data_IF_174591330851
#
_entry.id   IF_174591330851
#
_cell.length_a   1.000
_cell.length_b   1.000
_cell.length_c   1.000
_cell.angle_alpha   90.00
_cell.angle_beta   90.00
_cell.angle_gamma   90.00
#
_symmetry.space_group_name_H-M   'P 1'
#
loop_
_entity.id
_entity.type
_entity.pdbx_description
1 polymer ?
#
# COMPACT_ATOMS: atom_id res chain seq x y z
N UNK A 1 11.87 -9.90 -6.44
CA UNK A 1 9.99 -10.19 -7.01
C UNK A 1 10.18 -9.48 -8.23
N UNK A 2 10.49 -7.96 -8.30
CA UNK A 2 10.32 -7.47 -9.18
C UNK A 2 11.16 -6.59 -10.17
N UNK A 3 11.86 -8.02 -11.23
CA UNK A 3 12.46 -7.39 -12.01
C UNK A 3 11.79 -7.74 -13.62
N UNK A 4 10.98 -8.62 -13.99
CA UNK A 4 10.82 -9.30 -15.42
C UNK A 4 9.44 -8.44 -16.09
N UNK A 5 9.73 -7.30 -15.74
CA UNK A 5 8.87 -5.84 -17.13
C UNK A 5 9.54 -5.58 -17.87
N UNK A 6 11.18 -5.54 -18.05
CA UNK A 6 11.64 -5.26 -18.94
C UNK A 6 11.61 -5.88 -20.32
N UNK A 7 11.09 -6.63 -21.27
CA UNK A 7 10.99 -6.68 -22.42
C UNK A 7 9.52 -6.42 -23.39
N UNK A 8 9.88 -5.45 -24.04
CA UNK A 8 8.86 -5.10 -25.25
C UNK A 8 9.79 -4.02 -26.01
N UNK A 9 10.96 -4.19 -26.72
CA UNK A 9 11.35 -3.98 -27.60
C UNK A 9 11.79 -4.17 -28.70
N UNK A 10 11.17 -4.29 -29.54
CA UNK A 10 11.55 -4.63 -31.27
C UNK A 10 11.25 -4.24 -32.50
N UNK A 11 11.80 -3.14 -33.14
CA UNK A 11 11.34 -3.11 -34.37
C UNK A 11 10.20 -2.33 -34.54
N UNK A 12 9.84 -1.20 -35.00
CA UNK A 12 9.81 -0.39 -36.00
C UNK A 12 11.18 0.51 -36.41
N UNK A 13 11.28 0.52 -37.92
CA UNK A 13 12.54 1.31 -38.72
C UNK A 13 11.77 2.17 -39.35
N UNK A 14 12.20 3.50 -39.32
CA UNK A 14 11.20 4.53 -40.38
C UNK A 14 12.05 4.26 -42.45
N UNK A 15 11.14 4.33 -42.81
CA UNK A 15 11.55 4.55 -44.50
C UNK A 15 10.73 5.60 -44.68
N UNK A 16 11.14 6.55 -45.75
CA UNK A 16 10.43 8.20 -45.92
C UNK A 16 10.30 8.22 -47.24
N UNK A 17 8.65 8.44 -47.67
CA UNK A 17 8.75 9.76 -48.42
C UNK A 17 7.34 10.17 -48.42
N UNK A 18 7.32 11.50 -49.34
CA UNK A 18 6.44 12.90 -49.09
C UNK A 18 4.63 12.43 -49.68
N UNK A 19 4.47 13.69 -49.31
CA UNK A 19 2.76 13.05 -49.67
C UNK A 19 1.68 13.99 -50.72
N UNK A 20 0.46 13.67 -50.40
CA UNK A 20 -1.10 14.17 -50.77
C UNK A 20 -1.12 14.17 -52.35
N UNK A 21 -2.51 14.38 -53.12
CA UNK A 21 -3.48 14.53 -52.21
C UNK A 21 -5.02 14.00 -52.76
N UNK A 22 -6.30 14.51 -52.27
CA UNK A 22 -7.42 14.01 -52.95
C UNK A 22 -8.06 12.73 -52.77
N UNK A 23 -9.49 12.14 -52.36
CA UNK A 23 -10.48 13.12 -53.02
C UNK A 23 -12.09 12.96 -52.01
N UNK A 24 -12.60 14.07 -51.99
CA UNK A 24 -14.06 14.06 -51.07
C UNK A 24 -14.95 13.14 -51.60
N UNK A 25 -15.71 12.49 -50.28
CA UNK A 25 -17.22 11.84 -50.75
C UNK A 25 -18.00 11.24 -49.82
N UNK A 26 -18.90 12.52 -49.23
CA UNK A 26 -20.55 11.64 -48.90
C UNK A 26 -20.80 10.76 -47.82
N UNK A 27 -21.44 10.97 -46.92
CA UNK A 27 -22.21 10.35 -45.85
C UNK A 27 -23.53 9.22 -46.63
N UNK A 28 -23.98 8.35 -46.11
CA UNK A 28 -25.14 7.87 -45.90
C UNK A 28 -25.36 6.93 -44.97
N UNK A 29 -26.41 7.10 -44.35
CA UNK A 29 -27.39 6.14 -43.24
C UNK A 29 -28.27 5.81 -43.85
N UNK A 30 -28.34 4.26 -43.55
CA UNK A 30 -29.69 3.65 -43.55
C UNK A 30 -29.68 2.57 -41.94
N UNK A 31 -31.05 2.57 -41.92
CA UNK A 31 -31.83 1.75 -40.60
C UNK A 31 -32.42 1.08 -41.15
N UNK A 32 -32.32 -0.31 -40.55
CA UNK A 32 -33.52 -0.80 -40.30
C UNK A 32 -33.41 -2.26 -38.88
N UNK A 33 -34.19 -2.36 -37.99
CA UNK A 33 -34.76 -3.12 -37.03
C UNK A 33 -35.31 -4.42 -37.34
N UNK A 34 -35.57 -5.05 -36.69
CA UNK A 34 -37.10 -5.83 -35.84
C UNK A 34 -36.69 -7.98 -36.44
N UNK A 35 -37.16 -8.41 -35.47
CA UNK A 35 -37.48 -10.04 -35.28
C UNK A 35 -35.68 -10.34 -34.99
N UNK A 36 -36.22 -11.24 -33.67
CA UNK A 36 -36.68 -11.88 -32.45
C UNK A 36 -37.57 -12.55 -32.61
N UNK A 37 -37.30 -13.58 -31.76
CA UNK A 37 -38.23 -15.13 -32.15
C UNK A 37 -37.28 -16.53 -33.23
N UNK A 38 -37.27 -17.67 -32.66
CA UNK A 38 -37.81 -18.46 -31.42
C UNK A 38 -36.10 -19.55 -31.07
N UNK A 39 -36.52 -20.35 -30.31
CA UNK A 39 -35.42 -21.60 -29.51
C UNK A 39 -36.13 -22.93 -29.40
N UNK A 40 -35.78 -24.12 -30.02
CA UNK A 40 -36.00 -25.11 -29.66
C UNK A 40 -35.69 -26.12 -30.60
N UNK A 41 -34.60 -26.93 -29.33
CA UNK A 41 -35.03 -28.69 -29.52
C UNK A 41 -34.27 -29.60 -30.20
N UNK A 42 -33.35 -30.62 -29.47
CA UNK A 42 -33.01 -31.69 -30.21
C UNK A 42 -34.00 -32.74 -30.21
N UNK A 43 -34.12 -33.69 -31.42
CA UNK A 43 -33.75 -34.78 -31.05
C UNK A 43 -32.63 -35.46 -31.81
N UNK A 44 -32.87 -36.64 -31.81
CA UNK A 44 -32.06 -38.44 -32.39
C UNK A 44 -31.01 -38.53 -32.54
N UNK A 45 -30.37 -39.69 -32.79
CA UNK A 45 -29.30 -40.40 -32.99
C UNK A 45 -29.06 -42.01 -33.48
N UNK A 46 -28.32 -42.17 -34.05
CA UNK A 46 -28.36 -43.69 -34.59
C UNK A 46 -26.78 -43.48 -35.23
N UNK A 47 -25.31 -44.42 -34.99
CA UNK A 47 -25.93 -46.09 -34.44
C UNK A 47 -25.32 -46.22 -36.25
N UNK A 48 -23.47 -46.56 -36.34
CA UNK A 48 -23.21 -47.56 -37.13
C UNK A 48 -21.91 -48.19 -36.49
N UNK A 49 -21.42 -49.07 -36.45
CA UNK A 49 -20.49 -49.73 -37.01
C UNK A 49 -20.49 -51.28 -36.61
N UNK A 50 -19.95 -52.82 -37.28
CA UNK A 50 -20.51 -53.84 -36.63
C UNK A 50 -19.15 -54.44 -36.02
N UNK A 51 -18.92 -55.24 -35.15
CA UNK A 51 -17.76 -55.66 -34.73
C UNK A 51 -18.02 -57.23 -35.31
N UNK A 52 -17.57 -58.23 -35.65
CA UNK A 52 -16.68 -59.88 -35.64
C UNK A 52 -15.65 -60.11 -35.36
N UNK A 53 -16.10 -61.12 -34.61
CA UNK A 53 -14.75 -62.18 -33.91
C UNK A 53 -13.87 -62.90 -34.78
N UNK A 54 -12.76 -63.63 -34.37
CA UNK A 54 -12.33 -64.59 -33.47
C UNK A 54 -10.78 -64.32 -33.39
N UNK A 55 -10.16 -65.11 -32.37
CA UNK A 55 -8.91 -66.08 -32.56
C UNK A 55 -8.93 -67.67 -32.54
N UNK A 56 -7.80 -67.67 -32.47
CA UNK A 56 -6.58 -68.19 -32.89
C UNK A 56 -6.40 -69.82 -33.56
N UNK A 57 -4.96 -70.01 -34.07
CA UNK A 57 -4.39 -71.28 -33.90
C UNK A 57 -3.13 -71.57 -34.42
N UNK A 58 -1.69 -71.90 -33.45
CA UNK A 58 -0.80 -72.53 -33.80
C UNK A 58 0.12 -73.20 -34.89
N UNK A 59 1.21 -72.70 -35.68
CA UNK A 59 2.32 -73.68 -36.25
C UNK A 59 3.53 -73.51 -35.89
N UNK A 60 4.21 -74.13 -35.14
CA UNK A 60 5.91 -74.37 -35.52
C UNK A 60 6.19 -75.65 -36.34
N UNK A 61 7.30 -75.57 -36.69
CA UNK A 61 8.80 -75.91 -36.27
C UNK A 61 10.05 -75.88 -36.67
N UNK A 62 11.52 -75.97 -36.31
CA UNK A 62 12.64 -75.90 -36.54
C UNK A 62 13.58 -75.73 -37.49
N UNK A 63 14.61 -75.07 -37.55
CA UNK A 63 15.49 -76.56 -36.88
C UNK A 63 16.94 -75.77 -36.28
N UNK A 64 18.56 -76.38 -35.65
CA UNK A 64 19.86 -76.57 -35.44
C UNK A 64 20.47 -75.18 -35.91
N UNK A 65 21.81 -74.57 -35.14
CA UNK A 65 21.84 -74.97 -34.57
C UNK A 65 24.00 -74.98 -33.63
N UNK A 66 24.38 -75.34 -32.60
CA UNK A 66 25.30 -75.34 -32.57
C UNK A 66 26.78 -74.41 -32.25
N UNK A 67 28.03 -74.19 -31.99
CA UNK A 67 28.80 -74.65 -30.73
C UNK A 67 29.59 -73.62 -29.93
N UNK A 68 30.33 -73.75 -29.33
CA UNK A 68 30.72 -74.69 -27.99
C UNK A 68 31.59 -73.81 -27.27
N UNK A 69 32.26 -74.08 -25.89
CA UNK A 69 31.94 -75.24 -24.61
C UNK A 69 33.32 -74.74 -23.72
N UNK A 70 32.91 -75.21 -22.41
CA UNK A 70 33.27 -75.44 -21.00
C UNK A 70 33.98 -74.46 -20.45
N UNK A 71 34.41 -74.42 -18.94
CA UNK A 71 33.90 -73.75 -17.95
C UNK A 71 33.59 -73.71 -16.39
N UNK A 72 34.50 -74.68 -15.68
CA UNK A 72 33.66 -74.54 -14.12
C UNK A 72 34.89 -74.89 -13.34
N UNK A 73 34.75 -73.39 -12.57
CA UNK A 73 35.09 -73.66 -10.76
C UNK A 73 35.57 -72.22 -9.56
N UNK A 74 35.27 -72.56 -8.69
CA UNK A 74 36.11 -71.33 -7.99
C UNK A 74 35.39 -70.60 -7.83
N UNK A 75 35.01 -69.83 -6.61
CA UNK A 75 35.24 -68.25 -6.16
C UNK A 75 36.50 -68.17 -5.75
N UNK A 76 36.44 -66.65 -6.08
CA UNK A 76 37.29 -65.78 -5.57
C UNK A 76 36.47 -64.03 -5.35
N UNK A 77 36.81 -63.41 -4.21
CA UNK A 77 36.39 -62.36 -4.00
C UNK A 77 36.61 -61.61 -3.87
N UNK A 78 36.33 -60.45 -5.11
CA UNK A 78 36.69 -59.18 -4.46
C UNK A 78 35.37 -57.98 -4.70
N UNK A 79 35.15 -57.82 -3.15
CA UNK A 79 34.19 -56.89 -2.96
C UNK A 79 35.12 -55.56 -2.73
N UNK A 80 34.64 -54.76 -3.80
CA UNK A 80 35.28 -53.01 -3.98
C UNK A 80 34.93 -52.50 -2.46
N UNK A 81 36.20 -51.88 -2.12
CA UNK A 81 35.90 -51.45 -0.55
C UNK A 81 35.07 -49.78 -0.58
N UNK A 82 35.11 -49.41 -1.63
CA UNK A 82 35.16 -47.87 -2.21
C UNK A 82 33.56 -47.27 -1.98
N UNK A 83 32.70 -48.62 -2.43
CA UNK A 83 30.96 -47.91 -2.81
C UNK A 83 30.27 -47.91 -1.21
N UNK A 84 31.14 -48.63 0.41
CA UNK A 84 29.95 -48.82 1.08
C UNK A 84 30.26 -47.80 2.34
N UNK A 85 30.77 -46.49 1.98
CA UNK A 85 30.89 -45.01 2.65
C UNK A 85 29.97 -43.74 2.76
N UNK A 86 28.99 -43.76 2.00
CA UNK A 86 27.55 -43.01 2.23
C UNK A 86 26.90 -43.49 3.90
N UNK A 87 27.98 -42.96 4.75
CA UNK A 87 26.89 -43.23 5.90
C UNK A 87 25.39 -42.82 6.03
N UNK A 88 24.46 -43.69 6.72
CA UNK A 88 22.78 -43.60 6.71
C UNK A 88 22.59 -42.10 7.60
N UNK A 89 24.11 -42.11 8.18
CA UNK A 89 23.60 -40.47 9.21
C UNK A 89 23.32 -39.35 8.36
N UNK A 90 24.39 -39.11 7.25
CA UNK A 90 24.18 -37.79 6.51
C UNK A 90 23.38 -37.88 5.02
N UNK A 91 22.82 -38.89 5.12
CA UNK A 91 21.24 -39.04 4.40
C UNK A 91 20.79 -38.07 5.05
N UNK A 92 20.20 -38.85 6.23
CA UNK A 92 19.18 -38.43 7.32
C UNK A 92 19.08 -36.83 7.08
N UNK A 93 20.22 -36.68 7.49
CA UNK A 93 21.01 -34.78 8.09
C UNK A 93 20.54 -34.07 7.09
N UNK A 94 20.97 -34.48 5.47
CA UNK A 94 20.52 -33.52 3.94
C UNK A 94 18.99 -33.58 4.09
N UNK A 95 18.53 -34.98 4.72
CA UNK A 95 16.60 -34.92 4.36
C UNK A 95 15.95 -33.80 4.67
N UNK A 96 16.82 -33.92 6.46
CA UNK A 96 16.33 -32.65 7.29
C UNK A 96 16.63 -31.11 6.85
N UNK A 97 17.68 -30.81 6.37
CA UNK A 97 17.94 -29.80 5.75
C UNK A 97 17.39 -29.58 4.78
N UNK A 98 16.85 -30.31 3.69
CA UNK A 98 16.58 -29.91 2.64
C UNK A 98 14.95 -29.54 2.83
N UNK A 99 14.06 -30.87 4.09
CA UNK A 99 13.22 -30.44 4.56
C UNK A 99 12.55 -29.06 5.30
N UNK A 100 13.65 -28.24 5.75
CA UNK A 100 13.96 -27.32 6.54
C UNK A 100 14.05 -26.05 5.84
N UNK A 101 14.78 -26.46 4.21
CA UNK A 101 14.96 -25.36 3.54
C UNK A 101 13.55 -25.01 2.72
N UNK A 102 12.69 -26.40 2.51
CA UNK A 102 11.46 -26.25 1.76
C UNK A 102 10.47 -25.40 3.06
N UNK A 103 10.18 -26.24 4.19
CA UNK A 103 9.35 -25.32 4.69
C UNK A 103 9.65 -23.59 4.81
N UNK A 104 11.19 -23.93 5.58
CA UNK A 104 11.52 -21.74 5.28
C UNK A 104 11.34 -21.18 4.28
N UNK A 105 11.57 -21.62 3.10
CA UNK A 105 11.02 -20.41 2.05
C UNK A 105 9.36 -20.88 1.81
N UNK A 106 8.87 -21.87 2.07
CA UNK A 106 7.13 -21.71 1.64
C UNK A 106 6.95 -21.03 3.41
N UNK A 107 6.83 -20.76 4.16
CA UNK A 107 6.83 -19.94 5.51
C UNK A 107 7.57 -18.35 5.15
N UNK A 108 8.71 -18.40 3.99
CA UNK A 108 9.02 -16.94 4.19
C UNK A 108 7.53 -16.10 2.55
N UNK A 109 7.10 -16.82 1.84
CA UNK A 109 6.39 -16.77 0.82
C UNK A 109 4.96 -16.57 0.84
N UNK A 110 4.72 -17.39 2.78
CA UNK A 110 3.35 -17.04 3.18
C UNK A 110 3.32 -16.00 4.07
N UNK A 111 3.69 -15.92 4.66
CA UNK A 111 4.36 -14.70 5.77
C UNK A 111 4.64 -13.24 4.53
N UNK A 112 4.93 -13.22 3.46
CA UNK A 112 5.07 -12.37 2.21
C UNK A 112 6.36 -11.58 3.04
N UNK A 113 7.51 -11.77 3.60
CA UNK A 113 8.26 -11.20 4.41
C UNK A 113 8.81 -9.77 3.86
N UNK A 114 9.05 -9.87 2.48
CA UNK A 114 9.82 -8.53 2.17
C UNK A 114 8.81 -7.35 2.16
N UNK A 115 6.98 -7.75 1.97
CA UNK A 115 6.38 -6.78 2.73
C UNK A 115 6.01 -6.37 3.99
N UNK A 116 6.13 -7.48 4.68
CA UNK A 116 5.51 -7.31 6.12
C UNK A 116 6.81 -6.45 7.09
N UNK A 117 8.26 -6.54 6.61
CA UNK A 117 9.29 -5.70 6.68
C UNK A 117 8.72 -4.24 6.73
N UNK A 118 7.90 -3.64 5.84
CA UNK A 118 7.52 -1.88 5.65
C UNK A 118 6.54 -1.86 6.51
N UNK A 119 5.70 -2.97 6.93
CA UNK A 119 4.70 -3.18 7.97
C UNK A 119 5.27 -3.21 9.05
N UNK A 120 6.30 -3.68 9.82
CA UNK A 120 7.78 -3.38 10.89
C UNK A 120 8.02 -2.30 10.39
N UNK A 121 8.59 -1.77 9.30
CA UNK A 121 9.20 -0.41 9.45
C UNK A 121 8.18 0.78 10.07
N UNK A 122 6.71 0.63 9.54
CA UNK A 122 5.96 1.89 9.57
C UNK A 122 6.07 1.50 11.28
N UNK A 123 5.53 0.11 11.79
CA UNK A 123 5.30 0.20 13.28
C UNK A 123 6.37 0.39 13.76
N UNK A 124 7.13 0.24 13.19
CA UNK A 124 9.03 0.73 14.63
C UNK A 124 9.44 2.47 14.02
N UNK A 125 8.49 3.04 12.93
CA UNK A 125 8.30 4.64 13.21
C UNK A 125 7.51 5.40 13.52
N UNK A 126 6.27 4.26 14.21
CA UNK A 126 5.19 5.06 15.13
C UNK A 126 5.78 4.64 16.42
N UNK A 127 6.20 3.49 16.81
CA UNK A 127 7.16 3.67 18.17
C UNK A 127 8.20 4.71 18.66
N UNK A 128 8.74 5.06 17.92
CA UNK A 128 10.09 6.13 17.67
C UNK A 128 9.31 7.10 18.09
N UNK A 129 7.97 7.77 17.18
CA UNK A 129 7.38 8.87 17.23
C UNK A 129 6.48 9.23 18.55
N UNK A 130 6.16 7.89 19.41
CA UNK A 130 5.45 7.69 19.92
C UNK A 130 6.04 7.60 21.27
N UNK A 131 7.61 7.36 21.58
CA UNK A 131 8.56 7.61 22.49
C UNK A 131 8.79 9.16 23.01
N UNK A 132 9.07 9.17 24.22
CA UNK A 132 9.47 10.67 24.87
C UNK A 132 11.02 10.40 24.76
N UNK A 133 11.09 11.30 25.60
CA UNK A 133 13.16 12.12 25.16
C UNK A 133 13.87 10.07 25.27
N UNK A 134 13.46 9.51 26.12
CA UNK A 134 13.97 8.05 25.95
C UNK A 134 13.09 7.11 25.45
N UNK A 135 14.14 6.36 24.31
CA UNK A 135 13.56 5.23 23.31
C UNK A 135 14.14 3.94 24.10
N UNK A 136 12.86 3.37 24.58
CA UNK A 136 13.09 1.77 25.26
C UNK A 136 13.54 0.86 23.50
N UNK A 137 14.72 0.51 23.73
CA UNK A 137 15.42 0.02 22.26
C UNK A 137 14.50 -1.70 22.52
N UNK A 138 14.65 -2.28 23.98
CA UNK A 138 13.97 -3.10 23.99
C UNK A 138 12.48 -3.40 23.25
N UNK A 139 11.42 -2.36 23.63
CA UNK A 139 10.38 -2.18 23.40
C UNK A 139 10.11 -1.77 21.92
N UNK A 140 10.97 -1.45 21.52
CA UNK A 140 10.71 -1.26 19.99
C UNK A 140 11.28 -2.70 19.04
N UNK A 141 12.26 -3.54 19.87
CA UNK A 141 12.46 -4.67 19.14
C UNK A 141 11.16 -5.84 19.66
N UNK A 142 10.57 -5.72 20.42
CA UNK A 142 9.62 -6.82 20.98
C UNK A 142 8.23 -6.07 19.81
N UNK A 143 8.22 -4.90 19.84
CA UNK A 143 6.95 -4.33 18.64
C UNK A 143 7.30 -4.59 17.45
N UNK A 144 8.24 -4.21 16.88
CA UNK A 144 8.94 -4.84 15.37
C UNK A 144 8.68 -6.53 15.34
N UNK A 145 8.84 -7.67 16.62
CA UNK A 145 8.87 -8.72 16.42
C UNK A 145 7.33 -9.06 16.29
N UNK A 146 6.76 -8.35 17.31
CA UNK A 146 5.47 -8.84 17.46
C UNK A 146 4.14 -8.52 15.98
N UNK A 147 4.60 -7.04 15.45
CA UNK A 147 4.09 -6.88 14.47
C UNK A 147 4.37 -7.78 13.08
N UNK A 148 5.74 -8.66 13.34
CA UNK A 148 6.26 -9.11 12.33
C UNK A 148 5.57 -10.43 12.12
N UNK A 149 4.92 -11.18 13.55
CA UNK A 149 4.43 -12.12 13.43
C UNK A 149 2.62 -12.20 13.20
N UNK A 150 2.60 -11.00 13.86
CA UNK A 150 1.18 -10.91 13.60
C UNK A 150 0.91 -10.46 12.15
N UNK A 151 2.02 -9.80 11.42
CA UNK A 151 1.49 -9.50 9.84
C UNK A 151 2.24 -11.08 8.82
N UNK A 152 2.62 -11.44 9.44
CA UNK A 152 3.39 -13.00 8.93
C UNK A 152 1.67 -14.03 9.27
N UNK A 153 1.41 -13.86 10.28
CA UNK A 153 0.42 -14.60 9.90
C UNK A 153 -1.30 -14.11 9.76
N UNK A 154 -1.61 -12.76 9.38
CA UNK A 154 -2.44 -11.56 8.30
C UNK A 154 -2.41 -12.34 6.82
N UNK A 155 -0.84 -12.04 6.37
CA UNK A 155 -0.65 -12.80 5.40
C UNK A 155 -0.70 -13.89 4.71
N UNK A 156 -0.72 -14.92 5.53
CA UNK A 156 -0.79 -16.57 5.78
C UNK A 156 -2.23 -17.01 5.28
N UNK A 157 -2.92 -15.86 6.36
CA UNK A 157 -4.41 -16.48 6.63
C UNK A 157 -4.94 -15.68 5.17
N UNK A 158 -4.83 -14.56 4.41
CA UNK A 158 -4.67 -14.05 3.25
C UNK A 158 -4.68 -15.19 2.19
N UNK A 159 -3.79 -15.61 2.26
CA UNK A 159 -2.95 -16.67 1.16
C UNK A 159 -4.02 -18.24 1.27
N UNK A 160 -4.63 -18.29 2.77
CA UNK A 160 -5.40 -19.70 2.84
C UNK A 160 -6.71 -19.31 2.31
N UNK A 161 -7.07 -17.86 2.25
CA UNK A 161 -8.65 -17.35 1.52
C UNK A 161 -8.89 -17.27 -0.09
N UNK A 162 -7.65 -16.66 -0.24
CA UNK A 162 -7.28 -16.53 -1.67
C UNK A 162 -6.91 -17.68 -2.75
N UNK A 163 -6.68 -18.87 -2.54
CA UNK A 163 -6.49 -20.03 -2.88
C UNK A 163 -6.41 -20.06 -4.28
N UNK A 164 -7.88 -20.25 -4.63
CA UNK A 164 -9.10 -20.04 -5.32
C UNK A 164 -8.75 -19.04 -7.12
N UNK A 165 -8.75 -17.84 -6.22
CA UNK A 165 -8.34 -16.40 -6.68
C UNK A 165 -6.54 -16.35 -7.51
N UNK A 166 -5.82 -16.92 -6.61
CA UNK A 166 -4.50 -17.21 -6.92
C UNK A 166 -4.30 -18.22 -7.98
N UNK A 167 -4.53 -18.88 -7.98
CA UNK A 167 -4.91 -20.28 -9.06
C UNK A 167 -4.68 -19.70 -9.96
N UNK A 168 -5.82 -18.69 -11.10
CA UNK A 168 -5.87 -18.13 -11.67
C UNK A 168 -5.39 -16.85 -12.43
N UNK A 169 -4.41 -16.02 -11.73
CA UNK A 169 -3.56 -14.97 -12.20
C UNK A 169 -2.04 -15.62 -12.20
N UNK A 170 -1.73 -15.19 -13.49
CA UNK A 170 -0.52 -14.81 -13.75
C UNK A 170 0.77 -15.07 -12.58
N UNK A 171 0.47 -13.93 -11.79
CA UNK A 171 1.58 -13.16 -11.12
C UNK A 171 1.40 -14.27 -9.41
N UNK A 172 0.63 -15.19 -9.51
CA UNK A 172 0.27 -15.54 -8.00
C UNK A 172 0.29 -17.18 -7.93
N UNK A 173 -0.09 -17.86 -9.16
CA UNK A 173 0.18 -18.86 -9.26
C UNK A 173 0.78 -20.06 -8.99
N UNK A 174 2.15 -19.48 -8.56
CA UNK A 174 3.41 -20.59 -7.53
C UNK A 174 3.33 -20.05 -6.23
N UNK A 175 2.75 -19.43 -5.79
CA UNK A 175 2.18 -19.00 -4.41
C UNK A 175 2.27 -21.09 -3.83
N UNK A 176 2.35 -20.59 -2.66
CA UNK A 176 3.04 -22.10 -1.77
C UNK A 176 1.82 -22.94 -1.91
N UNK A 177 0.42 -22.36 -1.40
CA UNK A 177 -1.15 -23.03 -1.42
C UNK A 177 -1.30 -23.54 -2.57
N UNK A 178 -1.84 -22.59 -3.53
CA UNK A 178 -1.76 -22.81 -5.52
C UNK A 178 -1.20 -23.32 -6.23
N UNK A 179 0.15 -23.92 -5.65
CA UNK A 179 1.56 -24.82 -6.07
C UNK A 179 1.48 -26.45 -5.12
N UNK A 180 0.46 -26.13 -4.16
CA UNK A 180 0.27 -28.03 -3.41
C UNK A 180 1.85 -28.07 -2.52
N UNK A 181 2.90 -26.78 -2.47
CA UNK A 181 3.86 -27.10 -1.40
C UNK A 181 3.88 -27.49 -0.36
N UNK A 182 2.87 -26.82 0.39
CA UNK A 182 2.01 -26.83 1.90
C UNK A 182 0.85 -27.03 1.65
N UNK A 183 -0.15 -28.06 2.99
CA UNK A 183 -1.51 -28.34 2.63
C UNK A 183 -1.76 -26.78 3.55
N UNK A 184 -3.31 -27.02 3.63
CA UNK A 184 -4.14 -25.63 3.67
C UNK A 184 -4.19 -26.02 5.50
N UNK A 185 -4.24 -27.10 5.78
CA UNK A 185 -4.13 -27.41 7.65
C UNK A 185 -2.93 -26.75 7.72
N UNK A 186 -1.81 -26.94 7.45
CA UNK A 186 -0.55 -27.08 8.07
C UNK A 186 -0.48 -25.43 7.59
N UNK A 187 -0.92 -24.63 6.52
CA UNK A 187 -0.30 -23.00 6.65
C UNK A 187 -1.98 -22.48 7.41
N UNK A 188 -3.00 -22.84 7.91
CA UNK A 188 -3.68 -22.48 8.66
C UNK A 188 -3.06 -22.97 9.89
N UNK A 189 -2.95 -23.73 10.59
CA UNK A 189 -1.94 -23.82 11.94
C UNK A 189 -0.68 -23.31 12.33
N UNK A 190 0.04 -22.86 11.34
CA UNK A 190 1.05 -22.01 10.89
C UNK A 190 0.31 -20.35 11.19
N UNK A 191 -0.61 -19.69 10.88
CA UNK A 191 -1.27 -18.82 10.86
C UNK A 191 -1.56 -18.23 11.97
N UNK A 192 -2.41 -19.53 12.35
CA UNK A 192 -2.58 -18.88 13.79
C UNK A 192 -1.74 -19.20 15.20
N UNK A 193 -1.29 -19.71 15.14
CA UNK A 193 0.12 -20.14 15.98
C UNK A 193 1.13 -19.12 15.82
N UNK A 194 1.44 -18.59 15.09
CA UNK A 194 2.51 -17.12 14.79
C UNK A 194 1.62 -15.96 14.84
N UNK A 195 0.28 -15.97 14.66
CA UNK A 195 -0.80 -14.51 14.91
C UNK A 195 -0.84 -14.53 16.31
N UNK A 196 -1.19 -15.61 17.14
CA UNK A 196 -1.52 -16.01 18.69
C UNK A 196 -0.34 -15.75 19.39
N UNK A 197 1.00 -16.14 19.19
CA UNK A 197 1.86 -15.78 19.73
C UNK A 197 2.58 -14.22 19.42
N UNK A 198 2.18 -13.84 18.45
CA UNK A 198 2.34 -12.27 18.04
C UNK A 198 2.14 -11.86 19.01
N UNK A 199 0.87 -11.68 18.97
CA UNK A 199 -0.55 -10.75 20.31
C UNK A 199 -0.26 -11.16 21.18
N UNK A 200 0.47 -12.41 21.91
CA UNK A 200 0.44 -13.04 23.47
C UNK A 200 2.26 -12.48 23.64
N UNK A 201 2.85 -11.72 22.71
CA UNK A 201 4.62 -10.99 22.64
C UNK A 201 4.29 -9.59 22.99
N UNK A 202 3.21 -9.21 22.37
CA UNK A 202 3.06 -7.34 22.69
C UNK A 202 2.11 -7.29 23.90
N UNK A 203 1.34 -8.28 24.08
CA UNK A 203 0.67 -7.91 25.32
C UNK A 203 1.52 -8.35 26.26
N UNK A 204 2.51 -8.86 26.38
CA UNK A 204 3.64 -9.43 27.39
C UNK A 204 4.66 -8.60 27.77
N UNK A 205 5.10 -7.74 26.59
CA UNK A 205 6.44 -6.87 26.23
C UNK A 205 5.87 -5.63 25.67
N UNK A 206 5.17 -5.42 25.71
CA UNK A 206 4.93 -4.00 25.13
C UNK A 206 3.72 -3.84 26.55
N UNK A 207 2.47 -3.70 25.53
CA UNK A 207 0.96 -3.50 26.62
C UNK A 207 -0.24 -4.17 25.58
N UNK A 208 -1.54 -4.30 26.75
CA UNK A 208 -2.30 -4.70 26.38
C UNK A 208 -3.17 -3.92 24.93
N UNK A 209 -2.97 -2.30 24.90
CA UNK A 209 -3.44 -1.58 23.76
C UNK A 209 -2.88 -1.77 22.34
N UNK A 210 -1.57 -2.01 22.50
CA UNK A 210 -1.23 -2.98 20.90
C UNK A 210 -1.19 -4.03 20.46
N UNK A 211 -1.42 -4.98 21.94
CA UNK A 211 -1.93 -6.21 20.92
C UNK A 211 -3.84 -6.30 20.83
N UNK A 212 -4.24 -5.75 21.66
CA UNK A 212 -5.60 -5.57 20.98
C UNK A 212 -5.84 -4.70 19.69
N UNK A 213 -4.86 -3.65 19.49
CA UNK A 213 -4.87 -3.05 17.41
C UNK A 213 -4.31 -4.44 16.86
N UNK A 214 -3.27 -5.03 17.31
CA UNK A 214 -2.60 -5.90 16.84
C UNK A 214 -3.82 -6.68 15.69
N UNK A 215 -4.52 -7.90 17.09
CA UNK A 215 -5.78 -8.60 17.00
C UNK A 215 -6.62 -8.02 16.75
N UNK A 216 -7.24 -6.90 16.60
CA UNK A 216 -8.18 -6.28 15.87
C UNK A 216 -7.38 -6.31 13.90
N UNK A 217 -6.38 -5.89 13.73
CA UNK A 217 -5.75 -5.44 12.32
C UNK A 217 -5.88 -6.82 11.55
N UNK A 218 -5.46 -7.79 12.78
CA UNK A 218 -5.49 -9.21 11.97
C UNK A 218 -6.81 -9.52 11.66
N UNK A 219 -7.61 -9.70 12.57
CA UNK A 219 -9.08 -10.04 12.12
C UNK A 219 -9.40 -9.33 10.81
N UNK A 220 -9.54 -7.76 10.81
CA UNK A 220 -9.99 -6.92 9.86
C UNK A 220 -9.69 -7.28 8.80
N UNK A 221 -7.85 -7.57 8.56
CA UNK A 221 -7.47 -8.08 7.40
C UNK A 221 -7.53 -9.48 6.96
N UNK A 222 -7.63 -10.66 7.39
CA UNK A 222 -8.19 -11.73 7.05
C UNK A 222 -9.73 -11.80 7.02
N UNK A 223 -10.59 -11.44 8.26
CA UNK A 223 -11.54 -11.71 7.74
C UNK A 223 -13.13 -10.99 7.07
N UNK A 224 -12.55 -9.25 7.24
CA UNK A 224 -13.44 -8.49 6.63
C UNK A 224 -12.60 -7.93 5.45
N UNK A 225 -11.31 -7.31 4.95
CA UNK A 225 -10.80 -6.84 3.81
C UNK A 225 -10.44 -8.09 2.98
N UNK A 226 -10.07 -9.09 3.17
CA UNK A 226 -10.22 -10.35 2.37
C UNK A 226 -10.97 -10.54 1.53
N UNK A 227 -11.94 -11.05 1.96
CA UNK A 227 -13.35 -11.36 1.24
C UNK A 227 -13.92 -9.98 0.72
N UNK A 228 -13.96 -8.72 1.49
CA UNK A 228 -14.55 -7.81 0.35
C UNK A 228 -13.98 -7.66 -0.86
N UNK A 229 -12.53 -7.82 -1.00
CA UNK A 229 -11.98 -7.72 -2.52
C UNK A 229 -12.74 -8.45 -3.53
N UNK A 230 -13.35 -9.31 -3.36
CA UNK A 230 -14.16 -10.08 -4.44
C UNK A 230 -15.84 -9.50 -4.00
N UNK A 231 -16.54 -8.94 -2.92
CA UNK A 231 -17.76 -8.43 -3.12
C UNK A 231 -17.55 -7.06 -3.41
N UNK A 232 -16.85 -6.02 -2.91
CA UNK A 232 -17.37 -4.82 -3.24
C UNK A 232 -15.80 -3.76 -3.54
N UNK A 233 -16.15 -2.78 -4.17
CA UNK A 233 -14.79 -1.78 -4.36
C UNK A 233 -14.93 -0.92 -3.09
N UNK A 234 -14.80 -1.46 -2.29
CA UNK A 234 -14.59 -0.39 -1.47
C UNK A 234 -13.92 -0.95 -0.20
N UNK A 235 -13.08 -2.27 -0.77
CA UNK A 235 -12.36 -3.06 -0.36
C UNK A 235 -11.14 -2.30 -0.03
N UNK A 236 -10.25 -1.35 -1.25
CA UNK A 236 -9.33 -0.50 -1.63
C UNK A 236 -9.48 0.56 0.25
N UNK A 237 -10.08 0.79 0.82
CA UNK A 237 -10.53 2.07 1.34
C UNK A 237 -9.90 0.97 2.90
N UNK A 238 -10.90 -0.18 2.90
CA UNK A 238 -10.59 -0.70 4.02
C UNK A 238 -9.15 -1.36 4.53
N UNK A 239 -9.08 -1.47 3.11
CA UNK A 239 -7.55 -2.24 3.03
C UNK A 239 -6.74 -1.09 3.77
N UNK A 240 -6.94 0.21 3.21
CA UNK A 240 -6.03 1.49 4.14
C UNK A 240 -6.41 1.73 5.23
N UNK A 241 -7.34 1.32 5.61
CA UNK A 241 -7.19 1.56 7.45
C UNK A 241 -6.67 0.35 8.04
N UNK A 242 -6.32 -1.08 7.51
CA UNK A 242 -5.48 -1.84 7.74
C UNK A 242 -3.95 -1.59 7.70
N UNK A 243 -3.72 -0.96 6.98
CA UNK A 243 -2.96 -0.29 6.53
C UNK A 243 -2.33 0.71 7.33
N UNK A 244 -3.00 1.36 8.24
CA UNK A 244 -2.86 2.75 9.32
C UNK A 244 -2.73 1.94 10.40
N UNK A 245 -2.80 0.96 10.92
CA UNK A 245 -2.59 0.94 12.07
C UNK A 245 -1.67 0.22 12.96
N UNK A 246 -0.81 -0.31 12.01
CA UNK A 246 0.43 -0.75 12.28
C UNK A 246 1.57 0.61 12.77
N UNK A 247 1.43 1.71 12.03
CA UNK A 247 2.11 3.02 12.70
C UNK A 247 1.41 3.08 14.13
N UNK A 248 0.46 3.27 14.43
CA UNK A 248 -0.92 3.52 15.19
C UNK A 248 -0.62 2.63 16.78
N UNK A 249 -0.18 0.85 16.10
CA UNK A 249 -0.11 -0.21 16.94
C UNK A 249 1.35 0.62 17.52
N UNK A 250 2.49 1.21 16.76
CA UNK A 250 3.80 1.72 17.40
C UNK A 250 3.50 2.32 18.24
N UNK A 251 3.31 3.55 18.09
CA UNK A 251 2.67 5.03 18.85
C UNK A 251 2.21 4.45 20.41
N UNK A 252 1.26 3.26 20.11
CA UNK A 252 0.34 2.82 21.07
C UNK A 252 1.52 1.95 22.19
N UNK A 253 2.48 1.04 21.61
CA UNK A 253 3.48 0.78 21.99
C UNK A 253 4.26 1.23 23.01
N UNK A 254 4.62 2.21 22.64
CA UNK A 254 5.76 3.45 23.06
C UNK A 254 5.18 3.90 23.99
N UNK A 255 3.47 4.60 23.98
CA UNK A 255 3.04 5.46 25.29
C UNK A 255 2.31 5.29 25.97
N UNK A 256 1.56 4.10 25.82
CA UNK A 256 0.92 3.31 26.40
C UNK A 256 -0.83 3.88 25.68
N UNK A 257 -0.62 4.68 25.11
CA UNK A 257 -2.20 5.59 25.06
C UNK A 257 -2.01 6.04 23.31
N UNK A 258 -3.21 6.91 23.03
CA UNK A 258 -3.58 6.91 21.66
C UNK A 258 -4.27 8.86 22.14
N UNK A 259 -2.90 9.48 21.25
CA UNK A 259 -3.18 10.47 21.40
C UNK A 259 -3.91 11.57 20.08
N UNK A 260 -3.74 12.74 19.66
CA UNK A 260 -4.35 13.46 18.61
C UNK A 260 -2.51 13.01 17.50
N UNK A 261 -1.72 13.34 18.16
CA UNK A 261 -0.32 13.55 17.45
C UNK A 261 0.22 12.02 17.33
N UNK A 262 -0.43 10.85 17.43
CA UNK A 262 -0.25 9.69 17.42
C UNK A 262 -1.22 9.72 15.90
N UNK A 263 -1.94 10.12 15.20
CA UNK A 263 -2.55 10.20 14.18
C UNK A 263 -2.07 10.61 12.93
N UNK A 264 -1.15 11.16 12.74
CA UNK A 264 -0.27 11.81 11.65
C UNK A 264 0.32 10.74 11.10
N UNK A 265 1.17 9.91 11.38
CA UNK A 265 1.58 8.92 10.31
C UNK A 265 0.36 7.34 9.98
N UNK A 266 -0.25 6.95 10.87
CA UNK A 266 -1.18 6.80 10.53
C UNK A 266 -2.22 6.97 8.85
N UNK A 267 -2.71 8.30 9.62
CA UNK A 267 -3.51 9.53 8.32
C UNK A 267 -2.58 9.35 7.33
N UNK A 268 -1.60 9.56 7.06
CA UNK A 268 -0.36 9.79 5.94
C UNK A 268 -0.15 8.35 5.33
N UNK A 269 -0.06 7.26 6.13
CA UNK A 269 -0.30 5.77 5.36
C UNK A 269 -1.66 5.54 5.13
N UNK A 270 -2.44 5.51 5.26
CA UNK A 270 -4.32 5.97 4.96
C UNK A 270 -4.22 6.78 3.19
N UNK A 271 -4.50 8.02 3.52
CA UNK A 271 -4.03 8.59 2.40
C UNK A 271 -3.26 8.65 1.13
N UNK A 272 -2.00 7.90 1.74
CA UNK A 272 -0.66 7.39 0.66
C UNK A 272 -0.90 6.29 0.12
N UNK A 273 -1.64 5.60 0.42
CA UNK A 273 -2.06 3.81 0.16
C UNK A 273 -3.45 4.03 -0.73
N UNK A 274 -4.49 4.84 -1.00
CA UNK A 274 -5.25 5.28 -1.85
C UNK A 274 -4.68 5.26 -3.53
N UNK A 275 -3.81 6.12 -3.19
CA UNK A 275 -3.09 6.71 -4.96
C UNK A 275 -2.58 5.87 -5.19
N UNK A 276 -1.43 4.92 -4.31
CA UNK A 276 -0.59 3.75 -4.97
C UNK A 276 -1.60 2.86 -5.34
N UNK A 277 -2.39 2.25 -4.67
CA UNK A 277 -3.29 1.11 -5.24
C UNK A 277 -4.64 1.63 -6.52
N UNK A 278 -4.67 3.02 -6.17
CA UNK A 278 -5.70 2.88 -7.29
C UNK A 278 -4.81 3.28 -9.06
N UNK A 279 -3.40 3.65 -8.96
CA UNK A 279 -2.40 3.22 -10.08
C UNK A 279 -1.97 1.74 -10.19
N UNK A 280 -1.94 1.08 -9.21
CA UNK A 280 -1.50 -0.08 -9.58
C UNK A 280 -3.27 -1.25 -10.11
N UNK A 281 -4.43 -0.60 -9.54
CA UNK A 281 -5.83 -1.02 -9.73
C UNK A 281 -5.79 -0.21 -11.35
N UNK A 282 -5.43 0.65 -11.83
CA UNK A 282 -5.80 0.62 -13.35
C UNK A 282 -4.41 0.05 -13.93
N UNK A 283 -3.06 -0.24 -13.87
CA UNK A 283 -2.07 -1.16 -14.54
C UNK A 283 -2.47 -2.40 -14.18
N UNK A 284 -2.99 -2.96 -13.61
CA UNK A 284 -2.88 -4.39 -13.44
C UNK A 284 -4.36 -5.23 -13.57
N UNK A 285 -5.66 -4.10 -14.17
CA UNK A 285 -6.85 -4.55 -14.47
C UNK A 285 -7.31 -5.70 -14.56
N UNK A 286 -6.64 -6.41 -15.65
CA UNK A 286 -7.02 -7.74 -16.41
C UNK A 286 -6.35 -8.75 -15.40
N UNK A 287 -5.21 -8.62 -14.87
CA UNK A 287 -5.31 -9.11 -13.91
C UNK A 287 -5.90 -9.86 -12.38
N UNK A 288 -7.03 -8.84 -12.19
CA UNK A 288 -7.64 -8.49 -11.49
C UNK A 288 -9.10 -9.44 -11.84
N UNK A 289 -9.53 -8.53 -12.78
CA UNK A 289 -10.48 -9.11 -13.32
C UNK A 289 -10.52 -10.91 -13.42
N UNK A 290 -9.10 -11.24 -14.22
CA UNK A 290 -9.48 -12.76 -14.22
C UNK A 290 -9.41 -13.46 -12.73
N UNK A 291 -8.82 -12.73 -12.06
CA UNK A 291 -8.55 -12.96 -10.72
C UNK A 291 -10.51 -13.05 -9.84
N UNK A 292 -11.00 -12.52 -10.66
CA UNK A 292 -12.61 -12.46 -10.03
C UNK A 292 -12.69 -11.02 -8.47
N UNK A 293 -11.51 -10.38 -8.76
CA UNK A 293 -11.69 -9.29 -8.12
C UNK A 293 -12.82 -7.88 -7.87
N UNK A 294 -13.27 -7.51 -7.77
CA UNK A 294 -14.18 -6.36 -7.41
C UNK A 294 -13.75 -4.83 -7.20
N UNK A 295 -12.15 -4.07 -8.04
CA UNK A 295 -11.53 -2.55 -8.08
C UNK A 295 -12.07 -2.36 -8.64
N UNK A 296 -12.48 -0.94 -7.34
CA UNK A 296 -13.12 0.30 -8.43
C UNK A 296 -12.49 0.39 -9.37
N UNK A 297 -11.46 0.45 -10.30
CA UNK A 297 -10.88 0.70 -11.76
C UNK A 297 -11.48 -0.26 -12.83
N UNK A 298 -12.05 -1.45 -12.19
CA UNK A 298 -13.04 -2.41 -13.14
C UNK A 298 -14.05 -1.72 -13.29
N UNK A 299 -14.98 -0.72 -12.54
CA UNK A 299 -16.35 0.10 -13.02
C UNK A 299 -15.33 1.03 -13.81
N UNK A 300 -14.59 1.71 -14.09
CA UNK A 300 -14.40 2.76 -14.51
C UNK A 300 -13.44 2.27 -16.04
N UNK A 301 -13.97 2.09 -16.77
CA UNK A 301 -13.40 1.91 -18.15
C UNK A 301 -12.61 3.49 -19.10
N UNK A 302 -12.47 4.48 -18.27
CA UNK A 302 -11.95 5.76 -18.96
C UNK A 302 -10.72 5.93 -17.70
N UNK A 303 -10.73 5.25 -16.13
CA UNK A 303 -9.74 5.45 -15.78
C UNK A 303 -9.75 7.03 -14.97
N UNK A 304 -10.53 7.94 -15.56
CA UNK A 304 -10.99 9.07 -14.96
C UNK A 304 -11.63 9.23 -13.13
N UNK A 305 -12.49 8.50 -13.09
CA UNK A 305 -12.40 8.36 -11.54
C UNK A 305 -11.55 7.86 -10.43
N UNK A 306 -10.74 6.73 -11.22
CA UNK A 306 -9.73 6.18 -10.62
C UNK A 306 -8.68 7.23 -10.58
N UNK A 307 -8.16 7.99 -11.59
CA UNK A 307 -7.61 9.11 -11.27
C UNK A 307 -7.52 10.16 -10.66
N UNK A 308 -9.19 10.73 -10.54
CA UNK A 308 -9.84 12.07 -9.87
C UNK A 308 -9.65 11.49 -7.94
N UNK A 309 -9.83 10.17 -7.45
CA UNK A 309 -9.30 9.60 -6.16
C UNK A 309 -7.78 9.62 -5.94
N UNK A 310 -7.14 9.48 -6.92
CA UNK A 310 -5.97 9.14 -6.46
C UNK A 310 -5.40 10.48 -6.29
N UNK A 311 -5.71 11.76 -7.19
CA UNK A 311 -5.30 13.10 -6.65
C UNK A 311 -5.84 13.53 -5.74
N UNK A 312 -7.39 13.18 -5.32
CA UNK A 312 -7.93 13.76 -4.43
C UNK A 312 -7.23 13.60 -3.00
N UNK A 313 -6.82 12.08 -2.70
CA UNK A 313 -5.92 11.91 -1.80
C UNK A 313 -4.72 11.97 -1.62
N UNK A 314 -3.82 12.16 -2.99
CA UNK A 314 -2.60 13.01 -2.59
C UNK A 314 -2.55 14.75 -2.15
N UNK A 315 -4.14 15.04 -2.34
CA UNK A 315 -4.11 16.58 -1.97
C UNK A 315 -4.61 16.20 -0.47
N UNK A 316 -5.00 15.46 0.12
CA UNK A 316 -5.01 15.24 1.65
C UNK A 316 -3.53 14.79 2.24
N UNK A 317 -2.73 15.10 1.80
CA UNK A 317 -1.29 14.69 2.29
C UNK A 317 -0.77 15.92 2.23
N UNK A 318 -1.24 17.00 1.81
CA UNK A 318 -0.75 18.39 2.12
C UNK A 318 -0.54 18.89 3.67
N UNK A 319 -2.13 18.50 4.21
CA UNK A 319 -2.21 19.70 5.65
C UNK A 319 -1.01 18.15 6.39
N UNK A 320 -0.50 17.58 6.21
CA UNK A 320 -0.11 16.44 7.46
C UNK A 320 1.25 17.10 7.85
N UNK A 321 2.22 18.16 6.95
CA UNK A 321 2.97 18.20 7.15
C UNK A 321 3.34 19.70 7.86
N UNK A 322 2.30 20.26 7.74
CA UNK A 322 2.01 21.31 8.54
C UNK A 322 1.41 20.80 10.23
N UNK A 323 0.68 20.21 9.98
CA UNK A 323 -0.33 19.61 11.38
C UNK A 323 0.80 18.77 12.50
N UNK A 324 1.99 18.37 11.24
CA UNK A 324 2.90 17.40 12.45
C UNK A 324 3.87 18.51 13.23
N UNK A 325 3.83 19.82 12.86
CA UNK A 325 4.56 21.30 13.27
C UNK A 325 3.63 21.78 14.44
N UNK A 326 2.49 22.13 14.19
CA UNK A 326 1.58 22.43 14.72
C UNK A 326 1.17 21.93 15.88
N UNK A 327 1.24 20.43 16.08
CA UNK A 327 0.88 19.61 16.97
C UNK A 327 2.56 19.40 17.49
N UNK A 328 3.52 19.98 17.93
CA UNK A 328 5.17 19.84 18.10
C UNK A 328 5.92 18.62 18.13
N UNK A 329 5.35 17.44 16.72
CA UNK A 329 5.56 16.06 16.66
C UNK A 329 7.12 16.75 15.40
N UNK A 330 7.36 17.66 14.80
CA UNK A 330 8.32 17.59 13.92
C UNK A 330 8.48 19.64 14.08
N UNK A 331 9.72 19.55 13.82
CA UNK A 331 10.89 20.79 13.58
C UNK A 331 10.01 21.55 12.20
N UNK A 332 9.67 22.88 12.15
CA UNK A 332 8.90 23.63 11.21
C UNK A 332 9.73 23.26 9.90
N UNK A 333 11.11 23.07 9.50
CA UNK A 333 11.31 22.25 8.59
C UNK A 333 10.97 21.27 7.95
N UNK A 334 10.56 20.38 8.33
CA UNK A 334 9.61 19.47 7.69
C UNK A 334 8.34 19.90 7.35
N UNK A 335 7.30 20.94 7.70
CA UNK A 335 6.40 21.74 6.80
C UNK A 335 6.92 21.83 5.13
N UNK A 336 8.36 22.16 5.30
CA UNK A 336 8.39 22.49 4.03
C UNK A 336 9.02 21.40 3.27
N UNK A 337 9.65 20.58 3.28
CA UNK A 337 10.21 19.49 2.75
C UNK A 337 8.98 18.38 2.45
N UNK A 338 8.28 17.82 3.61
CA UNK A 338 6.96 17.54 3.38
C UNK A 338 5.88 18.18 2.22
N UNK A 339 5.90 19.24 2.44
CA UNK A 339 5.03 19.89 1.42
C UNK A 339 5.70 19.74 -0.05
N UNK A 340 6.82 20.13 -0.59
CA UNK A 340 7.01 19.76 -1.47
C UNK A 340 7.24 18.39 -1.92
N UNK A 341 7.53 17.47 -1.35
CA UNK A 341 6.97 15.86 -1.48
C UNK A 341 6.23 15.58 -2.06
N UNK A 342 4.83 15.96 -0.97
CA UNK A 342 3.57 16.07 -1.27
C UNK A 342 3.14 16.72 -2.98
N UNK A 343 3.68 18.25 -2.75
CA UNK A 343 3.17 18.94 -4.19
C UNK A 343 3.87 17.79 -5.53
N UNK A 344 4.99 16.96 -5.03
CA UNK A 344 5.73 16.26 -6.36
C UNK A 344 4.74 14.63 -6.57
N UNK A 345 4.39 14.35 -5.65
CA UNK A 345 3.41 13.20 -5.93
C UNK A 345 2.10 13.50 -6.71
N UNK A 346 1.56 14.95 -5.50
CA UNK A 346 -0.26 15.51 -6.85
C UNK A 346 -0.09 15.68 -7.97
N UNK A 347 1.31 16.79 -8.17
CA UNK A 347 1.89 16.41 -9.49
C UNK A 347 1.86 15.51 -10.67
N UNK A 348 2.33 14.01 -10.36
CA UNK A 348 2.00 12.74 -10.97
C UNK A 348 0.82 12.43 -10.77
N UNK A 349 -0.15 12.66 -9.68
CA UNK A 349 -1.00 12.30 -9.80
C UNK A 349 -2.44 13.41 -10.63
N UNK A 350 -2.22 14.01 -10.72
CA UNK A 350 -2.48 15.61 -11.52
C UNK A 350 -2.11 14.90 -12.95
N UNK A 351 -0.93 14.46 -13.20
CA UNK A 351 -1.05 14.51 -14.98
C UNK A 351 -1.37 12.96 -15.48
N UNK A 352 -1.86 11.79 -14.11
CA UNK A 352 -2.16 10.62 -14.51
C UNK A 352 -4.13 11.13 -14.81
N UNK A 353 -4.79 12.09 -14.03
CA UNK A 353 -6.05 12.64 -14.36
C UNK A 353 -6.32 13.52 -15.07
N UNK A 354 -4.93 14.21 -15.80
CA UNK A 354 -4.67 14.91 -17.15
C UNK A 354 -5.18 13.94 -18.51
N UNK A 355 -4.32 12.64 -18.10
CA UNK A 355 -4.13 11.76 -19.22
C UNK A 355 -3.80 10.20 -18.38
N UNK A 356 -5.34 10.11 -18.86
CA UNK A 356 -5.46 8.51 -18.15
C UNK A 356 -4.45 7.50 -18.86
N UNK A 357 -3.49 7.31 -18.79
CA UNK A 357 -2.15 5.93 -19.83
C UNK A 357 -1.45 5.47 -18.81
N UNK A 358 -1.10 4.50 -19.21
CA UNK A 358 -0.45 3.27 -18.80
C UNK A 358 1.11 3.56 -18.17
N UNK A 359 1.71 4.83 -19.09
CA UNK A 359 2.54 5.46 -18.47
C UNK A 359 3.00 6.88 -17.21
N UNK A 360 1.46 7.07 -17.25
CA UNK A 360 1.62 8.09 -16.36
C UNK A 360 0.80 7.53 -15.27
N UNK A 361 -0.38 6.21 -15.16
CA UNK A 361 -0.22 5.43 -13.90
C UNK A 361 0.81 4.44 -13.19
N UNK A 362 1.91 4.73 -14.08
CA UNK A 362 3.06 3.76 -13.75
C UNK A 362 3.89 4.92 -13.05
N UNK A 363 4.48 5.95 -13.47
CA UNK A 363 4.80 7.12 -13.04
C UNK A 363 4.37 7.75 -11.56
N UNK A 364 3.23 7.64 -11.51
CA UNK A 364 2.22 8.06 -10.45
C UNK A 364 2.76 6.88 -9.11
N UNK A 365 2.76 5.63 -9.56
CA UNK A 365 2.75 4.30 -8.57
C UNK A 365 4.35 4.18 -8.44
N UNK A 366 5.59 4.74 -8.92
CA UNK A 366 6.70 4.74 -9.01
C UNK A 366 6.96 6.10 -8.24
N UNK A 367 6.54 7.22 -8.00
CA UNK A 367 6.07 8.13 -7.05
C UNK A 367 5.92 8.21 -6.12
N UNK A 368 4.67 7.08 -5.62
CA UNK A 368 4.16 6.81 -4.20
C UNK A 368 5.06 5.72 -3.81
N UNK A 369 5.80 4.51 -4.21
CA UNK A 369 6.90 4.17 -4.00
C UNK A 369 8.20 4.98 -3.66
N UNK A 370 8.31 6.43 -3.77
CA UNK A 370 9.41 7.02 -3.14
C UNK A 370 8.80 7.57 -2.12
N UNK A 371 7.66 8.25 -1.88
CA UNK A 371 7.02 9.28 -1.22
C UNK A 371 7.29 8.50 -0.08
N UNK A 372 6.59 7.06 0.44
CA UNK A 372 6.45 6.63 1.95
C UNK A 372 8.07 6.70 2.21
N UNK A 373 9.04 6.35 2.30
CA UNK A 373 10.25 6.12 2.65
C UNK A 373 11.15 7.69 3.10
N UNK A 374 10.87 8.37 1.99
CA UNK A 374 11.22 10.04 2.15
C UNK A 374 9.99 10.73 3.31
N UNK A 375 9.11 10.26 3.47
CA UNK A 375 8.13 10.51 4.47
C UNK A 375 8.57 10.28 5.53
N UNK A 376 8.80 8.99 5.73
CA UNK A 376 8.82 8.44 7.16
C UNK A 376 10.51 9.01 8.03
N UNK A 377 11.47 8.76 6.92
CA UNK A 377 12.72 9.21 6.96
C UNK A 377 12.76 10.99 7.63
N UNK A 378 11.82 11.58 7.10
CA UNK A 378 11.72 13.18 7.12
C UNK A 378 11.00 13.16 8.86
N UNK A 379 10.17 12.53 8.91
CA UNK A 379 9.53 12.69 10.12
C UNK A 379 10.24 11.87 11.54
N UNK A 380 11.55 11.28 10.65
CA UNK A 380 12.01 10.89 12.24
C UNK A 380 13.74 12.25 12.23
N UNK A 381 13.84 12.31 11.03
CA UNK A 381 15.07 13.32 10.95
C UNK A 381 14.14 14.73 11.73
N UNK A 382 13.27 15.10 11.78
CA UNK A 382 12.89 16.24 11.93
C UNK A 382 12.02 16.40 13.33
N UNK A 383 12.05 14.77 13.98
CA UNK A 383 10.82 14.46 15.31
C UNK A 383 11.41 15.43 16.43
N UNK A 384 10.99 16.39 17.10
CA UNK A 384 11.23 16.87 18.58
C UNK A 384 10.95 15.91 19.49
N UNK A 385 12.05 15.55 20.21
CA UNK A 385 12.16 15.36 21.50
C UNK A 385 11.06 16.49 22.98
N UNK A 386 10.50 15.89 23.93
CA UNK A 386 9.53 16.51 25.34
C UNK A 386 10.68 17.75 25.53
N UNK A 387 11.92 17.24 25.27
CA UNK A 387 12.44 18.73 26.63
C UNK A 387 13.16 20.03 25.26
N UNK A 388 12.89 19.28 23.59
CA UNK A 388 13.07 20.13 22.76
C UNK A 388 11.47 20.84 22.10
N UNK A 389 10.62 19.97 22.59
CA UNK A 389 9.00 20.75 22.24
C UNK A 389 8.98 22.40 23.29
N UNK A 390 9.50 21.38 24.80
CA UNK A 390 9.13 22.60 25.73
C UNK A 390 9.70 23.90 25.24
N UNK A 391 11.13 23.72 25.09
CA UNK A 391 12.47 24.58 24.60
C UNK A 391 11.65 25.29 23.54
N UNK A 392 10.97 24.84 22.34
CA UNK A 392 10.61 25.94 21.20
C UNK A 392 9.42 26.34 21.52
N UNK A 393 8.18 26.43 22.45
CA UNK A 393 7.48 26.55 22.81
C UNK A 393 7.94 27.76 23.74
N UNK A 394 8.62 27.81 24.61
CA UNK A 394 9.30 28.90 25.43
C UNK A 394 9.65 29.94 24.78
N UNK A 395 10.77 29.48 23.63
CA UNK A 395 11.31 30.39 22.49
C UNK A 395 10.12 31.20 22.16
N UNK A 396 9.19 30.00 21.13
CA UNK A 396 8.02 31.29 20.45
C UNK A 396 7.25 31.98 21.22
N UNK A 397 6.81 31.40 22.43
CA UNK A 397 6.05 32.75 23.65
C UNK A 397 6.97 33.54 24.05
N UNK A 398 8.44 33.41 24.19
CA UNK A 398 9.11 34.60 24.27
C UNK A 398 9.34 35.39 23.40
N UNK A 399 9.23 35.32 21.99
CA UNK A 399 9.04 36.00 20.78
C UNK A 399 7.87 36.50 20.38
N UNK A 400 6.75 35.88 20.92
CA UNK A 400 5.44 36.86 21.50
C UNK A 400 5.35 37.61 22.09
N UNK A 401 5.89 37.78 23.32
CA UNK A 401 5.91 38.70 24.18
C UNK A 401 6.97 40.09 23.89
N UNK A 402 7.93 39.75 23.14
CA UNK A 402 8.99 40.54 22.63
C UNK A 402 8.42 41.64 21.46
N UNK A 403 7.32 40.93 20.83
CA UNK A 403 6.77 41.47 19.94
C UNK A 403 5.71 43.00 20.05
N UNK A 404 4.69 41.92 21.11
CA UNK A 404 4.21 42.69 21.84
C UNK A 404 4.52 44.06 22.75
N UNK A 405 5.70 43.79 22.94
CA UNK A 405 6.33 44.57 23.70
C UNK A 405 6.78 45.81 23.08
N UNK A 406 7.33 45.34 22.30
CA UNK A 406 8.03 46.23 20.64
C UNK A 406 6.58 47.19 20.44
N UNK A 407 5.41 46.58 19.93
CA UNK A 407 4.09 47.70 19.71
C UNK A 407 3.70 48.19 20.91
N UNK A 408 3.72 47.91 22.34
CA UNK A 408 3.78 48.84 23.05
C UNK A 408 4.53 50.18 23.34
N UNK A 409 5.84 49.82 23.25
CA UNK A 409 6.98 50.87 23.23
C UNK A 409 6.83 51.82 21.78
N UNK A 410 6.48 51.39 20.90
CA UNK A 410 6.08 52.31 19.61
C UNK A 410 4.82 52.87 20.30
N UNK A 411 3.57 52.38 20.62
CA UNK A 411 2.60 53.13 20.69
C UNK A 411 2.58 54.12 21.69
N UNK A 412 3.53 53.85 22.52
CA UNK A 412 3.95 55.04 23.79
C UNK A 412 4.98 55.66 23.35
N UNK A 413 6.23 55.75 22.20
CA UNK A 413 6.87 56.70 21.75
C UNK A 413 5.86 57.47 21.25
N UNK A 414 4.85 57.20 20.19
CA UNK A 414 4.38 58.14 19.16
C UNK A 414 3.13 58.80 20.45
N UNK A 415 2.68 58.17 21.21
CA UNK A 415 2.33 59.12 22.23
C UNK A 415 2.96 60.26 22.81
N UNK A 416 4.29 59.97 23.33
CA UNK A 416 5.11 60.98 23.39
C UNK A 416 5.67 62.03 23.12
N UNK A 417 5.78 61.76 21.58
CA UNK A 417 5.79 62.61 20.39
C UNK A 417 4.67 63.13 19.91
N UNK A 418 3.62 62.86 19.78
CA UNK A 418 2.46 63.52 19.87
C UNK A 418 2.34 64.94 21.34
N UNK A 419 2.93 64.38 22.30
CA UNK A 419 2.70 65.19 23.65
C UNK A 419 3.68 66.46 23.17
N UNK A 420 5.02 65.72 22.33
CA UNK A 420 6.00 67.06 22.27
C UNK A 420 5.82 68.54 21.26
N UNK A 421 4.92 67.83 20.21
CA UNK A 421 4.27 68.52 18.92
C UNK A 421 3.90 70.37 20.11
N UNK A 422 4.68 71.08 19.49
CA UNK A 422 4.53 72.30 20.04
C UNK A 422 2.94 72.73 19.53
N UNK A 423 2.09 73.17 20.28
CA UNK A 423 0.97 73.71 19.84
C UNK A 423 1.05 75.09 18.66
N UNK A 424 0.13 74.79 17.66
CA UNK A 424 0.40 76.13 16.71
C UNK A 424 -1.28 76.70 16.46
N UNK A 425 -0.75 77.70 16.63
CA UNK A 425 -2.65 78.74 17.14
C UNK A 425 -2.93 78.47 15.43
N UNK A 426 -4.48 78.14 15.18
CA UNK A 426 -4.85 79.03 13.86
C UNK A 426 -5.93 79.97 14.31
N UNK A 427 -5.80 80.92 13.44
CA UNK A 427 -6.85 81.90 13.67
C UNK A 427 -8.46 81.32 13.82
N UNK A 428 -9.33 81.87 13.92
CA UNK A 428 -10.62 81.64 13.94
C UNK A 428 -11.18 81.88 12.65
N UNK A 429 -11.52 80.88 11.30
CA UNK A 429 -11.65 80.23 10.46
C UNK A 429 -13.74 81.11 10.73
N UNK A 430 -14.58 82.39 10.15
CA UNK A 430 -15.71 82.52 10.83
C UNK A 430 -16.79 81.65 9.95
N UNK A 431 -17.63 81.15 10.25
CA UNK A 431 -18.73 80.40 10.11
C UNK A 431 -19.64 81.57 8.63
N UNK A 432 -19.61 80.67 7.39
CA UNK A 432 -20.80 82.12 6.55
C UNK A 432 -20.23 80.76 5.29
N UNK A 433 -21.15 79.83 5.36
CA UNK A 433 -22.25 79.58 4.07
C UNK A 433 -23.53 78.89 5.09
N UNK A 434 -24.54 79.46 4.60
CA UNK A 434 -26.27 79.13 4.81
C UNK A 434 -26.34 78.23 3.57
N UNK A 435 -26.74 76.87 4.11
CA UNK A 435 -27.58 76.05 2.85
C UNK A 435 -28.88 75.46 3.60
N UNK A 436 -29.91 76.53 3.21
CA UNK A 436 -31.20 76.21 3.71
C UNK A 436 -32.15 74.80 2.88
N UNK A 437 -31.87 73.67 3.75
CA UNK A 437 -32.96 72.16 3.32
C UNK A 437 -34.21 72.67 3.99
N UNK A 438 -35.32 72.90 3.76
CA UNK A 438 -36.80 73.56 4.16
C UNK A 438 -37.60 72.20 5.12
N UNK A 439 -37.04 70.80 4.89
CA UNK A 439 -38.13 69.70 5.14
C UNK A 439 -37.61 69.03 6.43
N UNK A 440 -36.97 69.25 7.28
CA UNK A 440 -36.77 68.96 8.73
C UNK A 440 -36.96 69.50 9.92
N UNK A 441 -37.43 69.08 10.51
CA UNK A 441 -38.13 70.06 12.14
C UNK A 441 -36.55 69.60 13.05
N UNK A 442 -36.27 70.40 13.60
CA UNK A 442 -35.40 70.65 14.55
C UNK A 442 -35.74 69.72 15.84
N UNK A 443 -34.64 68.75 16.49
CA UNK A 443 -34.78 67.71 17.17
C UNK A 443 -34.75 67.91 18.56
N UNK A 444 -36.24 68.44 19.25
CA UNK A 444 -35.73 68.54 20.69
C UNK A 444 -35.11 67.53 21.52
N UNK A 445 -34.26 67.55 22.01
CA UNK A 445 -33.79 66.70 23.41
C UNK A 445 -33.83 68.03 25.03
N UNK A 446 -34.73 67.09 26.12
CA UNK A 446 -34.59 67.67 26.83
C UNK A 446 -33.37 67.04 27.73
N UNK A 447 -33.13 68.04 28.84
CA UNK A 447 -32.55 67.58 30.14
C UNK A 447 -33.08 66.66 31.32
N UNK A 448 -33.29 65.54 31.49
CA UNK A 448 -33.70 65.05 32.67
C UNK A 448 -33.21 63.53 32.59
#
# INVERSE_FOLDING_TARGET
MWRNCRSFSSKLRPSSSSPNPSTTTSMSTFYRHVGVVRRALYPYSSSLYSSLSSSPSSSDPIRLGYSNSHGVRVFSSVADPSSLASTPAVSRVREVVDLARHYGSCYWELSKARLSMLVVATSGTGFVLGSGSTMDVAGLCWTCAGTMMVAASANSLNQVFEIKNDAKMKRTRRRPLPSGRITVPHAFTWATSVGLAGTAMLATKTNILAAGLAASNLILYAFVYTPLKQIHPVNTWVGAIVGAIPPLLGWAAASGQISLNSMILPAALYFWQIPHFMALAYLCRDDYAAGGYKMFSLADASGQRTAAVALRNCLYLVPLGFLAYDWGITSGWFCLESSILTLAISATAFSFYRHCTMQKARRMFHASLLYLPIFMSGLLFHRLSDNEQTMEADSSERMLDGLVQEDRYIAQKNKTEHSRGVAQSRPPVAYASIAPFPFLPVPVYADS
#
